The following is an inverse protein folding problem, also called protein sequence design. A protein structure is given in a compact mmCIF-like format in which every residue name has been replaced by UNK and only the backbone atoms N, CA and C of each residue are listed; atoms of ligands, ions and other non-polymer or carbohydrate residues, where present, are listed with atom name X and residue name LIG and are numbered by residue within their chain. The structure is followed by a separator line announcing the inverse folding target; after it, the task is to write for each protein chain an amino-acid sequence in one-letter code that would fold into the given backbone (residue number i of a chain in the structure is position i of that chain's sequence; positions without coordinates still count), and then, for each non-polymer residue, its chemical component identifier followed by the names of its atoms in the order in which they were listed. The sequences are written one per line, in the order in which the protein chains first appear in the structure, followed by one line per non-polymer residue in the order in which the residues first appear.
data_IF_675471402414
#
_entry.id   IF_675471402414
#
_cell.length_a   1.000
_cell.length_b   1.000
_cell.length_c   1.000
_cell.angle_alpha   90.00
_cell.angle_beta   90.00
_cell.angle_gamma   90.00
#
_symmetry.space_group_name_H-M   'P 1'
#
loop_
_entity.id
_entity.type
_entity.pdbx_description
1 polymer ?
#
# COMPACT_ATOMS: atom_id res chain seq x y z
N UNK A 1 -10.07 -8.50 21.16
CA UNK A 1 -8.84 -8.97 19.96
C UNK A 1 -9.65 -9.71 19.59
N UNK A 2 -11.35 -10.43 20.13
CA UNK A 2 -12.32 -11.30 19.92
C UNK A 2 -13.51 -11.59 18.88
N UNK A 3 -13.45 -10.41 18.14
CA UNK A 3 -14.66 -9.94 17.04
C UNK A 3 -14.06 -9.92 15.61
N UNK A 4 -12.67 -9.86 15.80
CA UNK A 4 -12.10 -10.51 13.99
C UNK A 4 -12.60 -11.75 13.68
N UNK A 5 -13.64 -11.52 12.29
CA UNK A 5 -14.17 -12.95 11.77
C UNK A 5 -13.56 -13.11 10.56
N UNK A 6 -12.31 -13.72 11.66
CA UNK A 6 -11.30 -14.51 10.90
C UNK A 6 -11.75 -16.31 10.50
N UNK A 7 -12.26 -16.49 9.64
CA UNK A 7 -11.96 -18.33 9.10
C UNK A 7 -11.60 -18.28 7.90
N UNK A 8 -11.79 -19.99 7.93
CA UNK A 8 -11.97 -20.34 6.39
C UNK A 8 -12.84 -20.16 5.40
N UNK A 9 -12.07 -19.57 4.12
CA UNK A 9 -13.12 -19.40 2.99
C UNK A 9 -12.39 -20.44 1.56
N UNK A 10 -13.08 -21.30 1.30
CA UNK A 10 -12.55 -22.08 0.37
C UNK A 10 -11.72 -22.77 1.03
N UNK A 11 -10.46 -22.48 -0.07
CA UNK A 11 -9.23 -23.15 -0.10
C UNK A 11 -8.30 -22.06 0.52
N UNK A 12 -8.91 -20.42 1.24
CA UNK A 12 -7.95 -20.18 2.30
C UNK A 12 -8.12 -20.88 3.64
N UNK A 13 -7.17 -20.35 4.68
CA UNK A 13 -7.42 -21.44 5.94
C UNK A 13 -7.53 -20.51 6.43
N UNK A 14 -6.83 -19.23 6.85
CA UNK A 14 -7.71 -18.11 7.35
C UNK A 14 -7.45 -16.56 6.94
N UNK A 15 -8.75 -16.39 6.70
CA UNK A 15 -9.24 -14.88 6.12
C UNK A 15 -10.27 -14.42 6.40
N UNK A 16 -10.09 -12.81 7.02
CA UNK A 16 -10.75 -11.63 7.28
C UNK A 16 -12.47 -12.02 6.70
N UNK A 17 -13.18 -12.29 6.12
CA UNK A 17 -14.26 -12.44 5.50
C UNK A 17 -14.84 -11.42 4.95
N UNK A 18 -15.02 -10.16 5.95
CA UNK A 18 -15.52 -9.15 4.97
C UNK A 18 -14.60 -8.35 3.78
N UNK A 19 -13.60 -8.64 4.79
CA UNK A 19 -12.64 -7.77 4.27
C UNK A 19 -11.87 -8.61 2.17
N UNK A 20 -11.84 -9.73 2.74
CA UNK A 20 -11.74 -10.86 1.66
C UNK A 20 -12.68 -10.04 0.71
N UNK A 21 -14.01 -11.08 0.80
CA UNK A 21 -15.34 -10.60 -0.39
C UNK A 21 -15.52 -9.10 -0.59
N UNK A 22 -14.84 -7.90 -0.10
CA UNK A 22 -15.22 -6.84 -0.68
C UNK A 22 -14.14 -6.52 -1.69
N UNK A 23 -13.03 -6.98 -1.10
CA UNK A 23 -11.65 -7.21 -2.22
C UNK A 23 -11.99 -7.52 -3.37
N UNK A 24 -12.18 -8.80 -3.44
CA UNK A 24 -12.77 -9.71 -4.90
C UNK A 24 -13.77 -9.08 -5.58
N UNK A 25 -15.05 -9.05 -4.54
CA UNK A 25 -16.49 -8.08 -5.85
C UNK A 25 -16.07 -7.39 -6.34
N UNK A 26 -14.79 -6.45 -6.09
CA UNK A 26 -14.57 -4.76 -6.43
C UNK A 26 -13.63 -5.20 -7.74
N UNK A 27 -12.00 -6.14 -7.16
CA UNK A 27 -11.10 -6.61 -8.16
C UNK A 27 -11.96 -6.95 -9.59
N UNK A 28 -12.57 -8.13 -9.11
CA UNK A 28 -13.47 -8.67 -10.00
C UNK A 28 -14.69 -7.88 -10.70
N UNK A 29 -15.25 -7.20 -10.23
CA UNK A 29 -16.03 -5.89 -11.00
C UNK A 29 -15.13 -4.83 -11.89
N UNK A 30 -13.85 -4.51 -11.38
CA UNK A 30 -13.54 -3.82 -12.54
C UNK A 30 -12.72 -4.19 -13.56
N UNK A 31 -12.22 -5.55 -13.39
CA UNK A 31 -11.73 -6.43 -14.44
C UNK A 31 -13.37 -6.95 -15.62
N UNK A 32 -14.32 -7.33 -15.11
CA UNK A 32 -15.31 -7.29 -15.53
C UNK A 32 -15.86 -6.18 -16.43
N UNK A 33 -15.59 -5.12 -16.21
CA UNK A 33 -16.24 -3.72 -16.44
C UNK A 33 -15.23 -3.65 -17.49
N UNK A 34 -13.69 -3.99 -17.59
CA UNK A 34 -13.07 -3.14 -18.01
C UNK A 34 -12.29 -3.45 -19.63
N UNK A 35 -12.93 -4.99 -19.00
CA UNK A 35 -12.80 -6.43 -20.32
C UNK A 35 -13.96 -5.91 -21.24
N UNK A 36 -14.95 -5.76 -20.55
CA UNK A 36 -16.42 -5.66 -21.81
C UNK A 36 -16.85 -4.26 -22.06
N UNK A 37 -16.46 -3.36 -21.48
CA UNK A 37 -16.86 -1.72 -21.71
C UNK A 37 -15.76 -0.85 -21.67
N UNK A 38 -14.76 -1.20 -22.76
CA UNK A 38 -13.32 -1.02 -22.59
C UNK A 38 -13.28 0.76 -22.87
N UNK A 39 -14.15 1.19 -23.67
CA UNK A 39 -14.28 2.73 -24.22
C UNK A 39 -15.06 3.48 -23.50
N UNK A 40 -15.57 3.31 -22.95
CA UNK A 40 -16.50 4.04 -21.68
C UNK A 40 -15.77 3.46 -20.62
N UNK A 41 -14.68 2.40 -20.08
CA UNK A 41 -14.45 2.40 -18.71
C UNK A 41 -12.32 3.73 -19.01
N UNK A 42 -12.50 3.82 -20.48
CA UNK A 42 -11.33 4.78 -20.59
C UNK A 42 -11.57 5.98 -20.22
N UNK A 43 -12.75 6.54 -20.82
CA UNK A 43 -13.45 7.51 -20.86
C UNK A 43 -13.29 8.03 -19.19
N UNK A 44 -14.08 7.03 -18.45
CA UNK A 44 -14.47 7.44 -16.73
C UNK A 44 -13.01 7.57 -16.39
N UNK A 45 -12.27 6.58 -16.63
CA UNK A 45 -11.22 6.27 -15.50
C UNK A 45 -10.14 7.55 -16.21
N UNK A 46 -10.08 8.25 -17.27
CA UNK A 46 -9.64 9.42 -17.64
C UNK A 46 -10.23 10.65 -16.99
N UNK A 47 -11.50 10.85 -17.20
CA UNK A 47 -11.71 11.79 -16.53
C UNK A 47 -11.40 11.33 -14.69
N UNK A 48 -11.78 10.82 -14.21
CA UNK A 48 -11.65 10.51 -13.10
C UNK A 48 -9.89 10.87 -12.42
N UNK A 49 -9.77 10.83 -13.41
CA UNK A 49 -7.57 10.91 -13.06
C UNK A 49 -7.22 12.32 -13.14
N UNK A 50 -8.03 12.88 -14.65
CA UNK A 50 -7.68 14.47 -14.60
C UNK A 50 -8.91 15.68 -13.63
N UNK A 51 -9.83 14.64 -13.10
CA UNK A 51 -10.49 15.02 -12.16
C UNK A 51 -10.04 15.60 -10.82
N UNK A 52 -9.22 14.52 -10.21
CA UNK A 52 -8.36 14.25 -9.32
C UNK A 52 -7.18 14.55 -9.33
N UNK A 53 -6.73 14.52 -10.47
CA UNK A 53 -4.94 15.67 -10.67
C UNK A 53 -5.11 17.07 -10.16
N UNK A 54 -6.27 17.19 -10.75
CA UNK A 54 -6.51 18.85 -11.07
C UNK A 54 -7.21 19.48 -9.71
N UNK A 55 -7.69 18.56 -9.14
CA UNK A 55 -8.10 19.54 -7.68
C UNK A 55 -7.71 18.58 -6.80
N UNK A 56 -7.09 17.87 -6.29
CA UNK A 56 -6.34 17.08 -5.58
C UNK A 56 -4.58 17.39 -5.57
N UNK A 57 -3.90 17.67 -7.01
CA UNK A 57 -2.62 17.60 -7.32
C UNK A 57 -1.72 18.63 -6.89
N UNK A 58 -2.08 19.70 -5.77
CA UNK A 58 -1.30 20.26 -5.07
C UNK A 58 -1.22 19.09 -3.71
N UNK A 59 -2.26 18.76 -3.35
CA UNK A 59 -2.26 17.79 -1.69
C UNK A 59 -1.60 16.58 -2.43
N UNK A 60 -1.34 16.49 -2.96
CA UNK A 60 -0.02 15.22 -3.31
C UNK A 60 1.07 15.48 -3.46
N UNK A 61 1.13 16.50 -3.67
CA UNK A 61 2.78 17.19 -3.77
C UNK A 61 3.10 17.28 -2.37
N UNK A 62 1.86 18.09 -1.63
CA UNK A 62 2.10 18.57 -0.48
C UNK A 62 2.56 17.31 0.67
N UNK A 63 1.75 16.45 0.47
CA UNK A 63 1.79 14.90 1.23
C UNK A 63 3.04 14.21 0.93
N UNK A 64 3.45 13.95 -0.43
CA UNK A 64 4.81 13.25 -0.44
C UNK A 64 6.05 14.34 0.15
N UNK A 65 5.72 15.43 0.00
CA UNK A 65 6.83 16.43 0.71
C UNK A 65 6.97 16.55 2.00
N UNK A 66 5.94 16.04 2.91
CA UNK A 66 5.67 15.96 3.85
C UNK A 66 6.05 14.68 4.53
N UNK A 67 5.68 13.60 3.66
CA UNK A 67 6.60 12.40 3.80
C UNK A 67 7.91 11.99 4.10
N UNK A 68 8.66 12.98 3.33
CA UNK A 68 9.91 13.20 2.99
C UNK A 68 10.40 14.02 4.40
N UNK A 69 10.03 15.02 4.49
CA UNK A 69 10.11 15.69 6.04
C UNK A 69 10.21 14.93 7.09
N UNK A 70 8.66 14.22 7.03
CA UNK A 70 9.08 13.16 8.98
C UNK A 70 9.88 12.36 8.27
N UNK A 71 10.51 11.39 7.08
CA UNK A 71 11.85 10.51 7.30
C UNK A 71 12.66 11.50 7.38
N UNK A 72 13.28 13.03 7.18
CA UNK A 72 14.19 13.56 7.38
C UNK A 72 13.96 13.43 9.11
N UNK A 73 12.96 14.62 9.91
CA UNK A 73 12.76 14.61 11.05
C UNK A 73 13.49 13.33 11.69
N UNK A 74 12.88 11.75 11.47
CA UNK A 74 12.97 10.84 12.09
C UNK A 74 14.25 10.41 11.94
N UNK A 75 15.28 10.93 10.99
CA UNK A 75 16.67 10.75 10.69
C UNK A 75 17.30 11.81 11.88
N UNK A 76 16.94 12.95 12.03
CA UNK A 76 18.03 13.65 12.61
C UNK A 76 17.21 14.10 14.18
N UNK A 77 15.91 13.48 14.89
CA UNK A 77 15.19 13.51 15.42
C UNK A 77 16.06 12.42 16.86
N UNK A 78 15.75 12.51 18.58
CA UNK A 78 15.52 11.37 18.74
C UNK A 78 15.46 10.35 18.66
N UNK A 79 13.89 10.15 17.68
CA UNK A 79 13.75 8.70 17.49
C UNK A 79 13.86 8.08 16.67
N UNK A 80 15.43 8.58 15.85
CA UNK A 80 16.27 7.81 15.04
C UNK A 80 17.14 6.60 15.66
N UNK A 81 17.12 7.05 16.89
CA UNK A 81 18.09 6.16 17.80
C UNK A 81 17.17 4.76 18.78
N UNK A 82 15.46 4.89 18.31
CA UNK A 82 14.75 3.89 18.98
C UNK A 82 14.78 2.67 17.93
N UNK A 83 15.53 1.11 18.54
CA UNK A 83 15.29 0.50 18.22
C UNK A 83 13.42 -0.06 18.12
N UNK A 84 13.31 -0.66 16.58
CA UNK A 84 12.01 -1.40 15.91
C UNK A 84 11.81 -2.56 16.66
N UNK A 85 12.13 -2.88 17.83
CA UNK A 85 12.09 -3.90 18.39
C UNK A 85 12.18 -4.49 20.15
N UNK A 86 12.78 -5.92 20.72
CA UNK A 86 13.52 -5.27 21.96
C UNK A 86 14.75 -4.55 22.09
N UNK A 87 15.09 -4.10 23.01
CA UNK A 87 16.33 -3.21 23.18
C UNK A 87 17.45 -3.57 22.61
N UNK A 88 17.50 -4.91 23.30
CA UNK A 88 18.67 -5.95 23.02
C UNK A 88 18.69 -6.81 22.06
N UNK A 89 17.70 -6.60 20.72
CA UNK A 89 17.81 -8.07 19.84
C UNK A 89 18.30 -7.44 18.76
N UNK A 90 19.18 -8.31 18.21
CA UNK A 90 19.94 -8.16 17.23
C UNK A 90 19.75 -7.84 16.19
N UNK A 91 19.88 -7.37 14.91
CA UNK A 91 19.24 -7.31 13.30
C UNK A 91 19.22 -9.11 13.27
N UNK A 92 18.18 -9.41 12.37
CA UNK A 92 17.95 -10.49 11.69
C UNK A 92 18.58 -10.83 10.52
N UNK A 93 18.80 -9.94 9.85
CA UNK A 93 19.22 -9.83 8.62
C UNK A 93 19.94 -8.79 8.36
N UNK A 94 21.90 -9.53 7.69
CA UNK A 94 22.65 -8.49 7.26
C UNK A 94 22.66 -7.39 6.36
N UNK A 95 23.23 -6.62 6.75
CA UNK A 95 22.94 -5.14 6.13
C UNK A 95 22.76 -5.09 4.36
N UNK A 96 23.68 -6.12 3.98
CA UNK A 96 23.50 -6.13 2.52
C UNK A 96 22.40 -6.64 2.25
N UNK A 97 21.96 -8.05 2.64
CA UNK A 97 20.87 -8.15 2.55
C UNK A 97 19.00 -7.83 2.85
N UNK A 98 19.46 -6.59 3.94
CA UNK A 98 18.66 -5.80 3.96
C UNK A 98 18.08 -4.83 2.81
N UNK A 99 19.57 -4.41 2.53
CA UNK A 99 19.29 -3.17 1.76
C UNK A 99 18.93 -4.01 0.10
N UNK A 100 19.14 -5.54 0.30
CA UNK A 100 18.50 -6.25 -1.24
C UNK A 100 17.15 -6.29 -1.57
N UNK A 101 16.73 -6.48 -0.06
CA UNK A 101 15.42 -6.56 0.17
C UNK A 101 14.29 -5.44 -0.24
N UNK A 102 14.71 -4.18 0.70
CA UNK A 102 14.13 -3.11 0.27
C UNK A 102 14.14 -2.53 -1.36
N UNK A 103 15.42 -3.22 -2.03
CA UNK A 103 15.13 -2.56 -3.47
C UNK A 103 14.50 -3.44 -4.37
N UNK A 104 14.20 -4.92 -4.00
CA UNK A 104 13.43 -6.10 -4.37
C UNK A 104 11.88 -5.53 -4.20
N UNK A 105 11.62 -4.93 -2.98
CA UNK A 105 10.31 -4.32 -2.59
C UNK A 105 9.97 -3.34 -3.37
N UNK A 106 10.81 -1.83 -3.50
CA UNK A 106 10.72 -1.00 -4.06
C UNK A 106 10.50 -0.73 -5.60
N UNK A 107 11.32 -1.63 -6.54
CA UNK A 107 11.20 -1.54 -7.74
C UNK A 107 10.12 -2.83 -8.56
N UNK A 108 9.31 -1.75 -8.73
CA UNK A 108 8.13 -2.18 -9.75
C UNK A 108 8.32 -2.71 -11.74
N UNK A 109 7.61 -2.89 -12.36
CA UNK A 109 7.44 -2.33 -13.84
C UNK A 109 6.87 -1.30 -13.65
N UNK A 110 7.66 -0.12 -14.28
CA UNK A 110 7.11 0.93 -14.23
C UNK A 110 6.55 1.82 -15.33
#
# INVERSE_FOLDING_TARGET
MSDLKIGRLGPFPRVNKPVFIASVVLILGFIVFGALFQEMANAVFGEMQSFITHRFGWFFILVMNAAVLVCLYLIFSKYGDIRLGHQTEAPQYSLPSWIGMLFSAGIGIG
#
